data_IF_272141176638
#
_entry.id   IF_272141176638
#
_cell.length_a   1.000
_cell.length_b   1.000
_cell.length_c   1.000
_cell.angle_alpha   90.00
_cell.angle_beta   90.00
_cell.angle_gamma   90.00
#
_symmetry.space_group_name_H-M   'P 1'
#
loop_
_entity.id
_entity.type
_entity.pdbx_description
1 polymer ?
#
# COMPACT_ATOMS: atom_id res chain seq x y z
N UNK A 1 27.57 6.20 38.79
CA UNK A 1 27.40 4.26 38.61
C UNK A 1 26.18 3.70 38.68
N UNK A 2 25.29 4.49 39.32
CA UNK A 2 23.98 3.60 39.53
C UNK A 2 22.95 4.58 38.27
N UNK A 3 22.93 5.09 37.48
CA UNK A 3 21.99 5.90 36.94
C UNK A 3 22.07 5.05 35.34
N UNK A 4 23.34 4.66 35.18
CA UNK A 4 24.02 3.70 33.87
C UNK A 4 22.96 2.64 33.88
N UNK A 5 23.34 1.72 35.11
CA UNK A 5 22.62 0.31 35.28
C UNK A 5 21.15 0.52 35.40
N UNK A 6 20.52 1.17 36.08
CA UNK A 6 19.60 1.43 35.64
C UNK A 6 18.75 1.80 34.74
N UNK A 7 19.57 2.54 33.85
CA UNK A 7 18.77 2.29 32.34
C UNK A 7 19.31 1.38 31.53
N UNK A 8 20.15 0.80 31.86
CA UNK A 8 20.54 -0.58 31.32
C UNK A 8 19.16 -1.41 31.36
N UNK A 9 19.12 -1.91 32.57
CA UNK A 9 17.92 -2.57 32.79
C UNK A 9 16.48 -2.21 32.35
N UNK A 10 16.77 -1.15 32.46
CA UNK A 10 15.04 -0.51 31.66
C UNK A 10 15.37 -1.42 30.49
N UNK A 11 16.67 -1.19 29.66
CA UNK A 11 16.43 -1.54 28.20
C UNK A 11 15.96 -2.55 27.94
N UNK A 12 16.94 -3.69 29.14
CA UNK A 12 16.24 -4.80 28.80
C UNK A 12 15.02 -5.60 29.06
N UNK A 13 14.45 -4.87 29.86
CA UNK A 13 12.82 -5.35 30.57
C UNK A 13 11.81 -4.67 29.19
N UNK A 14 12.38 -3.76 28.49
CA UNK A 14 11.79 -3.40 27.14
C UNK A 14 11.82 -3.99 26.15
N UNK A 15 12.81 -4.71 26.03
CA UNK A 15 13.44 -5.64 24.62
C UNK A 15 12.64 -7.13 25.20
N UNK A 16 12.87 -7.12 25.80
CA UNK A 16 11.85 -8.68 26.78
C UNK A 16 10.91 -8.61 26.39
N UNK A 17 9.67 -7.53 27.18
CA UNK A 17 8.63 -7.38 26.83
C UNK A 17 8.26 -7.53 25.35
N UNK A 18 8.98 -6.69 24.31
CA UNK A 18 8.96 -6.70 22.53
C UNK A 18 8.85 -7.92 22.33
N UNK A 19 9.58 -8.66 22.58
CA UNK A 19 10.15 -10.43 22.18
C UNK A 19 8.46 -11.14 22.55
N UNK A 20 8.30 -10.67 23.63
CA UNK A 20 7.11 -11.42 24.34
C UNK A 20 5.77 -11.51 23.18
N UNK A 21 5.85 -9.82 23.20
CA UNK A 21 4.67 -9.17 22.42
C UNK A 21 4.62 -9.92 20.44
N UNK A 22 6.13 -9.66 20.03
CA UNK A 22 6.33 -10.27 18.58
C UNK A 22 5.57 -11.94 18.95
N UNK A 23 5.83 -12.91 20.01
CA UNK A 23 5.59 -14.68 19.96
C UNK A 23 4.50 -14.27 20.02
N UNK A 24 3.42 -13.21 20.62
CA UNK A 24 2.09 -13.74 20.98
C UNK A 24 1.17 -12.94 19.65
N UNK A 25 2.07 -12.42 18.98
CA UNK A 25 1.22 -12.48 17.41
C UNK A 25 2.01 -12.82 15.89
N UNK A 26 2.26 -14.32 16.44
CA UNK A 26 2.95 -15.03 15.44
C UNK A 26 2.02 -15.75 14.80
N UNK A 27 1.81 -15.84 13.47
CA UNK A 27 0.61 -15.67 12.72
C UNK A 27 1.06 -17.32 12.40
N UNK A 28 2.20 -17.82 12.79
CA UNK A 28 2.99 -18.79 11.54
C UNK A 28 1.85 -20.18 11.83
N UNK A 29 1.02 -20.62 13.21
CA UNK A 29 -0.16 -21.76 12.81
C UNK A 29 -0.88 -21.43 11.78
N UNK A 30 -1.11 -20.19 11.43
CA UNK A 30 -2.53 -19.78 10.34
C UNK A 30 -2.04 -20.60 9.24
N UNK A 31 -0.98 -20.90 8.73
CA UNK A 31 -0.43 -21.60 7.12
C UNK A 31 -0.57 -22.72 7.47
N UNK A 32 -1.62 -23.50 8.70
CA UNK A 32 -1.68 -25.07 8.63
C UNK A 32 -3.34 -24.69 8.46
N UNK A 33 -4.07 -24.20 8.59
CA UNK A 33 -5.42 -23.85 7.94
C UNK A 33 -5.79 -23.62 6.57
N UNK A 34 -4.91 -22.34 5.71
CA UNK A 34 -4.79 -22.35 4.65
C UNK A 34 -4.05 -23.14 3.29
N UNK A 35 -4.70 -24.19 3.15
CA UNK A 35 -3.14 -24.60 1.97
C UNK A 35 -2.59 -24.36 0.77
N UNK A 36 -3.50 -23.47 0.84
CA UNK A 36 -3.63 -22.97 -0.95
C UNK A 36 -2.28 -21.53 -0.64
N UNK A 37 -2.08 -20.83 0.49
CA UNK A 37 -1.16 -20.00 0.95
C UNK A 37 -0.07 -21.07 0.78
N UNK A 38 0.65 -22.50 0.99
CA UNK A 38 1.58 -23.23 0.99
C UNK A 38 2.36 -23.04 -0.32
N UNK A 39 1.52 -23.20 -1.55
CA UNK A 39 1.49 -23.12 -2.57
C UNK A 39 2.30 -21.78 -3.33
N UNK A 40 2.17 -20.51 -3.15
CA UNK A 40 3.20 -19.41 -3.66
C UNK A 40 4.31 -19.26 -3.33
N UNK A 41 5.47 -19.91 -3.78
CA UNK A 41 6.71 -19.08 -3.50
C UNK A 41 6.27 -17.93 -2.81
N UNK A 42 7.04 -17.95 -1.63
CA UNK A 42 7.04 -16.81 -0.72
C UNK A 42 8.12 -15.68 -1.15
N UNK A 43 7.31 -14.67 -2.15
CA UNK A 43 7.53 -13.57 -2.34
C UNK A 43 7.79 -13.01 -0.97
N UNK A 44 8.52 -12.39 -0.63
CA UNK A 44 8.97 -11.75 1.00
C UNK A 44 8.28 -10.60 0.57
N UNK A 45 6.54 -11.25 1.70
CA UNK A 45 6.18 -9.91 1.76
C UNK A 45 7.11 -9.25 2.48
N UNK A 46 7.22 -8.36 2.30
CA UNK A 46 8.40 -7.57 2.06
C UNK A 46 7.79 -6.82 3.51
N UNK A 47 7.99 -7.14 4.83
CA UNK A 47 7.85 -6.77 5.89
C UNK A 47 7.45 -5.00 6.02
N UNK A 48 6.76 -4.98 4.98
CA UNK A 48 7.12 -3.10 5.27
C UNK A 48 5.95 -2.63 6.09
N UNK A 49 7.36 -2.45 6.99
CA UNK A 49 7.44 -1.77 8.17
C UNK A 49 7.29 -0.23 7.07
N UNK A 50 5.90 -0.11 6.94
CA UNK A 50 5.86 1.27 5.78
C UNK A 50 5.65 1.72 6.68
N UNK A 51 6.50 2.67 7.57
CA UNK A 51 6.76 3.56 8.27
C UNK A 51 5.93 4.66 7.73
N UNK A 52 5.21 4.89 7.83
CA UNK A 52 4.16 6.26 7.37
C UNK A 52 4.37 7.09 7.96
N UNK A 53 4.86 8.19 7.30
CA UNK A 53 4.64 9.38 7.95
C UNK A 53 3.99 9.49 8.39
N UNK A 54 3.50 11.08 9.30
CA UNK A 54 2.35 11.46 9.99
C UNK A 54 1.34 11.97 8.28
N UNK A 55 1.94 12.59 7.76
CA UNK A 55 1.74 13.44 6.46
C UNK A 55 0.88 12.33 5.53
N UNK A 56 1.84 11.49 5.06
CA UNK A 56 1.53 9.98 4.26
C UNK A 56 0.44 9.15 4.77
N UNK A 57 0.16 9.05 6.07
CA UNK A 57 -1.43 8.51 7.16
C UNK A 57 -2.52 9.78 6.71
N UNK A 58 -2.40 10.62 6.31
CA UNK A 58 -3.39 11.37 6.49
C UNK A 58 -3.95 11.35 5.04
N UNK A 59 -2.99 11.36 3.79
CA UNK A 59 -3.07 11.04 2.26
C UNK A 59 -3.56 9.96 2.01
N UNK A 60 -3.23 8.70 2.90
CA UNK A 60 -4.28 7.34 2.41
C UNK A 60 -5.11 7.27 3.24
N UNK A 61 -5.39 7.73 4.39
CA UNK A 61 -6.93 8.03 5.10
C UNK A 61 -7.67 8.81 3.91
N UNK A 62 -7.93 10.00 3.51
CA UNK A 62 -8.14 10.77 2.55
C UNK A 62 -8.63 10.07 0.90
N UNK A 63 -7.36 9.37 0.46
CA UNK A 63 -7.99 8.07 -0.30
C UNK A 63 -8.56 7.26 -0.21
N UNK A 64 -8.89 6.42 1.02
CA UNK A 64 -9.44 4.75 1.20
C UNK A 64 -10.87 5.61 1.36
N UNK A 65 -10.90 6.51 2.16
CA UNK A 65 -12.35 7.42 2.35
C UNK A 65 -12.82 8.17 1.29
N UNK A 66 -12.26 8.31 0.21
CA UNK A 66 -12.93 8.66 -0.88
C UNK A 66 -13.21 7.53 -2.03
N UNK A 67 -12.91 6.51 -2.10
CA UNK A 67 -12.62 5.60 -2.61
C UNK A 67 -14.30 4.59 -1.91
N UNK A 68 -14.26 4.91 -0.55
CA UNK A 68 -15.28 3.70 0.40
C UNK A 68 -16.89 4.98 0.25
N UNK A 69 -16.17 6.02 0.24
CA UNK A 69 -17.60 7.37 -0.25
C UNK A 69 -18.38 6.82 -1.97
N UNK A 70 -17.42 6.40 -2.55
CA UNK A 70 -17.88 5.92 -3.67
C UNK A 70 -18.55 4.87 -3.91
N UNK A 71 -18.09 3.95 -3.24
CA UNK A 71 -18.75 2.40 -3.30
C UNK A 71 -20.36 2.86 -2.22
N UNK A 72 -19.98 3.62 -1.63
CA UNK A 72 -21.40 3.77 -0.85
C UNK A 72 -22.95 4.44 -1.69
N UNK A 73 -22.05 5.35 -1.87
CA UNK A 73 -22.88 6.60 -2.69
C UNK A 73 -23.31 5.69 -4.11
N UNK A 74 -22.77 4.56 -5.02
CA UNK A 74 -23.30 3.49 -5.92
C UNK A 74 -24.45 3.38 -6.01
N UNK A 75 -25.46 3.73 -7.03
CA UNK A 75 -27.02 3.16 -6.94
C UNK A 75 -26.94 1.60 -6.69
N UNK A 76 -25.87 1.07 -7.42
CA UNK A 76 -26.34 -0.83 -7.58
C UNK A 76 -25.82 -1.12 -5.66
N UNK A 77 -24.94 -0.69 -5.58
CA UNK A 77 -24.82 -0.91 -3.98
C UNK A 77 -25.76 -0.47 -2.74
N UNK A 78 -26.48 0.73 -3.29
CA UNK A 78 -27.86 0.63 -2.44
C UNK A 78 -29.09 -0.48 -2.74
N UNK A 79 -28.90 -0.89 -3.77
CA UNK A 79 -30.22 -1.94 -4.27
C UNK A 79 -29.89 -2.72 -3.82
N UNK A 80 -28.93 -3.52 -3.87
CA UNK A 80 -27.84 -4.97 -3.56
C UNK A 80 -26.46 -4.86 -3.48
N UNK A 81 -26.58 -4.44 -2.02
CA UNK A 81 -24.76 -4.09 -1.75
C UNK A 81 -23.87 -5.78 -2.34
N UNK A 82 -25.02 -7.03 -1.76
CA UNK A 82 -24.28 -8.19 -1.87
C UNK A 82 -23.39 -8.40 -3.70
N UNK A 83 -24.18 -8.10 -4.23
CA UNK A 83 -24.37 -8.22 -6.21
C UNK A 83 -23.16 -7.25 -6.36
N UNK A 84 -23.35 -6.16 -6.18
CA UNK A 84 -22.40 -4.95 -6.17
C UNK A 84 -21.22 -5.09 -5.40
N UNK A 85 -21.02 -5.70 -4.64
CA UNK A 85 -19.65 -6.20 -3.99
C UNK A 85 -19.24 -7.34 -5.31
N UNK A 86 -20.02 -8.31 -5.14
CA UNK A 86 -19.27 -9.33 -6.48
C UNK A 86 -18.90 -8.28 -7.74
N UNK A 87 -19.80 -7.71 -8.48
CA UNK A 87 -19.46 -7.42 -9.66
C UNK A 87 -18.56 -6.18 -9.13
N UNK A 88 -17.88 -5.99 -8.69
CA UNK A 88 -17.06 -4.61 -7.74
C UNK A 88 -15.48 -5.43 -8.02
N UNK A 89 -15.57 -6.83 -7.13
CA UNK A 89 -14.41 -7.66 -7.35
C UNK A 89 -14.21 -8.26 -8.29
N UNK A 90 -15.12 -8.96 -9.02
CA UNK A 90 -14.67 -9.13 -11.04
C UNK A 90 -14.04 -8.25 -11.75
N UNK A 91 -14.56 -7.06 -11.25
CA UNK A 91 -13.96 -6.27 -11.87
C UNK A 91 -12.58 -5.50 -11.97
N UNK A 92 -12.18 -5.18 -10.35
CA UNK A 92 -10.87 -4.56 -9.61
C UNK A 92 -9.88 -5.76 -9.23
N UNK A 93 -10.20 -7.03 -9.78
CA UNK A 93 -9.15 -8.09 -10.34
C UNK A 93 -7.68 -7.33 -10.45
N UNK A 94 -6.62 -7.24 -9.41
CA UNK A 94 -5.79 -6.56 -10.33
C UNK A 94 -4.99 -7.59 -11.41
N UNK A 95 -4.81 -6.98 -12.60
CA UNK A 95 -4.16 -7.54 -13.91
C UNK A 95 -2.49 -8.27 -13.03
N UNK A 96 -2.36 -9.57 -13.14
CA UNK A 96 -1.45 -10.19 -12.60
C UNK A 96 0.12 -9.29 -13.22
N UNK A 97 0.59 -8.88 -12.29
CA UNK A 97 1.83 -7.73 -12.56
C UNK A 97 2.90 -8.58 -13.10
N UNK A 98 2.96 -8.66 -14.33
CA UNK A 98 4.14 -9.89 -15.50
C UNK A 98 5.20 -8.45 -14.68
N UNK A 99 6.13 -9.19 -14.16
CA UNK A 99 7.82 -8.82 -13.38
C UNK A 99 8.18 -7.98 -14.26
N UNK A 100 8.17 -6.59 -14.03
CA UNK A 100 8.88 -5.72 -14.97
C UNK A 100 10.24 -5.82 -15.19
N UNK A 101 11.02 -6.33 -16.25
CA UNK A 101 12.13 -6.30 -16.54
C UNK A 101 12.83 -5.36 -15.97
N UNK A 102 14.32 -5.71 -15.12
CA UNK A 102 15.29 -4.90 -14.75
C UNK A 102 14.93 -3.25 -16.09
N UNK A 103 14.96 -2.41 -15.21
CA UNK A 103 15.62 -1.11 -15.96
C UNK A 103 17.13 -1.11 -14.73
N UNK A 104 17.73 -0.78 -15.58
CA UNK A 104 19.36 -0.24 -15.88
C UNK A 104 19.40 1.26 -15.29
N UNK A 105 19.45 1.88 -13.97
CA UNK A 105 20.13 3.28 -14.00
C UNK A 105 21.26 3.29 -15.06
N UNK A 106 21.50 4.17 -15.95
CA UNK A 106 22.84 5.24 -16.03
C UNK A 106 22.62 6.48 -15.67
N UNK A 107 22.80 6.97 -14.86
CA UNK A 107 23.15 8.63 -14.11
C UNK A 107 24.10 9.12 -15.48
N UNK A 108 23.63 10.48 -15.66
CA UNK A 108 24.39 11.76 -16.14
C UNK A 108 24.17 13.04 -16.15
N UNK A 109 24.83 13.87 -15.41
CA UNK A 109 24.55 14.80 -15.86
C UNK A 109 23.47 16.39 -16.24
N UNK A 110 23.54 17.22 -15.15
CA UNK A 110 22.83 18.48 -15.20
C UNK A 110 23.49 19.29 -16.75
N UNK A 111 22.35 20.20 -17.15
CA UNK A 111 22.56 21.21 -18.17
C UNK A 111 21.18 22.13 -18.16
N UNK A 112 21.63 23.74 -17.63
CA UNK A 112 20.84 24.87 -17.93
C UNK A 112 21.07 25.37 -18.96
N UNK A 113 19.79 25.88 -19.23
CA UNK A 113 19.33 26.89 -20.69
C UNK A 113 18.41 26.79 -21.25
N UNK A 114 17.43 28.34 -20.92
CA UNK A 114 16.36 28.59 -22.19
C UNK A 114 15.65 28.49 -23.05
N UNK A 115 14.22 29.12 -22.40
CA UNK A 115 13.09 29.65 -23.72
C UNK A 115 12.69 28.93 -24.57
N UNK A 116 11.32 29.28 -24.67
CA UNK A 116 10.60 29.48 -25.08
C UNK A 116 9.23 29.49 -24.80
N UNK A 117 7.97 30.38 -24.98
CA UNK A 117 6.89 30.61 -25.34
C UNK A 117 5.88 29.88 -26.24
N UNK A 118 4.04 30.28 -25.29
CA UNK A 118 3.34 29.51 -25.67
C UNK A 118 2.95 28.93 -27.02
N UNK A 119 2.05 28.10 -27.62
CA UNK A 119 1.19 28.02 -28.37
C UNK A 119 -0.22 27.23 -27.82
N UNK A 120 -1.32 27.73 -27.80
CA UNK A 120 -2.31 27.25 -27.77
C UNK A 120 -2.81 25.72 -28.68
N UNK A 121 -4.33 25.02 -27.92
CA UNK A 121 -4.99 23.84 -28.58
C UNK A 121 -5.75 23.17 -27.94
N UNK A 122 -6.51 24.19 -28.28
CA UNK A 122 -8.60 23.28 -27.86
C UNK A 122 -8.68 22.13 -28.70
N UNK A 123 -9.01 21.57 -27.91
CA UNK A 123 -8.98 19.95 -28.69
C UNK A 123 -10.95 19.94 -28.11
N UNK A 124 -11.68 20.52 -28.72
CA UNK A 124 -13.47 20.30 -28.74
C UNK A 124 -13.49 18.68 -29.73
N UNK A 125 -14.10 17.93 -29.09
CA UNK A 125 -14.78 16.70 -29.59
C UNK A 125 -15.95 16.38 -29.49
N UNK A 126 -17.06 16.90 -30.57
CA UNK A 126 -18.57 16.78 -30.99
C UNK A 126 -18.45 15.15 -30.98
N UNK A 127 -19.51 14.51 -30.78
CA UNK A 127 -19.94 12.93 -30.82
C UNK A 127 -21.21 12.89 -31.06
N UNK A 128 -21.56 13.36 -32.05
CA UNK A 128 -22.97 13.33 -32.70
C UNK A 128 -23.59 11.28 -33.10
N UNK A 129 -24.90 11.89 -32.18
CA UNK A 129 -25.73 10.40 -33.04
C UNK A 129 -25.59 9.04 -32.27
#
# INVERSE_FOLDING_TARGET
>A
MTRLVFLAENRKKKLRSRHKKLKAYDLSSLSEFLPEFRAAPRQPLSATNSKLNAKSRQKLIEKEGKQLRMVLNHPAYQLDPLSAIHQHLENTKPIPIKKPGQRSCKSGKKAKGKKSKASSGVQSMDTSC
#
